data_IF_150879872293
#
_entry.id   IF_150879872293
#
_cell.length_a   1.000
_cell.length_b   1.000
_cell.length_c   1.000
_cell.angle_alpha   90.00
_cell.angle_beta   90.00
_cell.angle_gamma   90.00
#
_symmetry.space_group_name_H-M   'P 1'
#
loop_
_entity.id
_entity.type
_entity.pdbx_description
1 polymer ?
#
# COMPACT_ATOMS: atom_id res chain seq x y z
N UNK A 1 26.59 29.76 -76.05
CA UNK A 1 25.68 29.06 -74.77
C UNK A 1 26.65 28.07 -73.61
N UNK A 2 26.68 28.55 -72.94
CA UNK A 2 27.43 27.21 -71.41
C UNK A 2 26.61 27.39 -70.69
N UNK A 3 26.28 25.55 -70.36
CA UNK A 3 25.11 25.18 -69.81
C UNK A 3 25.43 24.74 -68.82
N UNK A 4 25.32 25.37 -67.10
CA UNK A 4 26.18 24.77 -66.01
C UNK A 4 25.05 23.71 -65.59
N UNK A 5 25.57 22.65 -64.90
CA UNK A 5 25.02 21.56 -64.41
C UNK A 5 24.44 22.57 -62.29
N UNK A 6 23.07 21.62 -62.27
CA UNK A 6 22.64 21.96 -61.32
C UNK A 6 22.77 20.80 -60.69
N UNK A 7 23.90 20.62 -58.92
CA UNK A 7 24.13 19.94 -58.56
C UNK A 7 23.10 19.93 -56.98
N UNK A 8 22.21 19.13 -57.09
CA UNK A 8 20.79 18.97 -56.47
C UNK A 8 21.95 18.28 -54.87
N UNK A 9 21.96 18.83 -53.60
CA UNK A 9 22.76 18.36 -52.85
C UNK A 9 21.07 17.31 -51.77
N UNK A 10 20.94 15.94 -51.82
CA UNK A 10 20.56 15.22 -51.22
C UNK A 10 21.20 15.87 -49.45
N UNK A 11 19.87 16.18 -48.63
CA UNK A 11 20.25 16.27 -46.89
C UNK A 11 19.83 14.27 -46.81
N UNK A 12 20.15 13.68 -46.05
CA UNK A 12 20.14 12.68 -45.47
C UNK A 12 19.68 13.26 -44.39
N UNK A 13 18.46 13.23 -44.17
CA UNK A 13 17.80 13.66 -42.56
C UNK A 13 17.88 11.93 -42.06
N UNK A 14 19.64 11.99 -40.75
CA UNK A 14 19.43 10.52 -39.96
C UNK A 14 17.80 10.81 -39.28
N UNK A 15 17.50 9.89 -39.44
CA UNK A 15 16.69 9.21 -38.18
C UNK A 15 17.37 8.91 -36.88
N UNK A 16 17.01 9.76 -36.13
CA UNK A 16 17.87 9.27 -34.63
C UNK A 16 16.62 8.28 -33.82
N UNK A 17 17.08 6.89 -33.85
CA UNK A 17 15.67 5.70 -33.51
C UNK A 17 15.59 6.29 -31.97
N UNK A 18 14.31 6.41 -31.64
CA UNK A 18 13.14 6.87 -30.19
C UNK A 18 14.01 5.61 -29.53
N UNK A 19 14.76 5.71 -28.85
CA UNK A 19 15.06 4.65 -27.79
C UNK A 19 13.45 4.52 -26.85
N UNK A 20 13.67 3.38 -27.03
CA UNK A 20 11.68 2.74 -26.71
C UNK A 20 12.10 2.99 -24.94
N UNK A 21 10.88 3.81 -24.74
CA UNK A 21 10.69 4.02 -23.11
C UNK A 21 10.55 3.05 -22.36
N UNK A 22 11.70 2.87 -21.03
CA UNK A 22 12.02 1.76 -20.35
C UNK A 22 10.66 2.05 -19.20
N UNK A 23 9.55 1.05 -19.23
CA UNK A 23 8.84 1.02 -17.81
C UNK A 23 8.73 -0.09 -17.41
N UNK A 24 8.15 -0.27 -16.20
CA UNK A 24 7.75 -1.42 -15.06
C UNK A 24 6.68 -1.01 -14.74
N UNK A 25 5.94 -1.99 -14.52
CA UNK A 25 4.61 -2.15 -13.65
C UNK A 25 4.99 -2.71 -12.26
N UNK A 26 4.35 -1.90 -11.18
CA UNK A 26 4.17 -1.72 -10.59
C UNK A 26 2.76 -2.16 -9.44
N UNK A 27 2.63 -3.34 -8.88
CA UNK A 27 2.03 -4.36 -8.37
C UNK A 27 1.51 -3.33 -6.86
N UNK A 28 0.56 -2.53 -7.05
CA UNK A 28 0.29 -2.28 -5.50
C UNK A 28 -1.08 -2.23 -4.66
N UNK A 29 -1.49 -1.32 -3.57
CA UNK A 29 -2.61 -1.24 -3.00
C UNK A 29 -3.12 0.31 -3.05
N UNK A 30 -4.51 -0.07 -3.09
CA UNK A 30 -5.05 1.51 -3.48
C UNK A 30 -4.87 2.11 -2.22
N UNK A 31 -4.70 1.64 -0.93
CA UNK A 31 -4.24 2.61 0.23
C UNK A 31 -3.31 3.22 0.06
N UNK A 32 -2.28 2.53 -0.57
CA UNK A 32 -1.11 3.21 -0.59
C UNK A 32 -0.93 4.40 -1.87
N UNK A 33 -1.68 4.24 -2.83
CA UNK A 33 -1.87 5.06 -4.12
C UNK A 33 -2.53 6.35 -3.68
N UNK A 34 -3.46 6.02 -2.82
CA UNK A 34 -4.58 7.39 -2.30
C UNK A 34 -3.90 8.04 -1.28
N UNK A 35 -2.80 7.36 -0.49
CA UNK A 35 -2.56 8.11 0.22
C UNK A 35 -1.54 9.33 -0.40
N UNK A 36 -1.13 9.43 -1.37
CA UNK A 36 -0.51 10.45 -2.60
C UNK A 36 1.26 9.78 -2.62
N UNK A 37 1.88 8.76 -1.91
CA UNK A 37 3.09 8.72 -1.82
C UNK A 37 3.39 8.38 -3.11
N UNK A 38 3.18 7.51 -4.22
CA UNK A 38 3.66 7.30 -4.90
C UNK A 38 3.95 9.09 -6.40
N UNK A 39 2.77 9.93 -6.03
CA UNK A 39 2.97 11.14 -6.73
C UNK A 39 4.20 11.59 -6.12
N UNK A 40 4.51 12.24 -4.69
CA UNK A 40 5.97 12.61 -4.12
C UNK A 40 7.20 11.41 -4.83
N UNK A 41 6.99 10.25 -4.73
CA UNK A 41 7.76 9.56 -4.88
C UNK A 41 8.73 8.94 -6.25
N UNK A 42 7.95 8.85 -7.09
CA UNK A 42 8.29 8.46 -8.26
C UNK A 42 8.96 9.01 -9.43
N UNK A 43 8.60 11.11 -9.26
CA UNK A 43 9.59 11.47 -10.51
C UNK A 43 10.69 11.51 -9.65
N UNK A 44 11.28 11.69 -8.51
CA UNK A 44 12.68 11.52 -8.70
C UNK A 44 13.21 10.09 -8.99
N UNK A 45 12.94 8.81 -8.87
CA UNK A 45 13.18 7.38 -9.45
C UNK A 45 13.18 7.63 -10.88
N UNK A 46 11.83 8.23 -11.68
CA UNK A 46 12.10 8.26 -13.08
C UNK A 46 13.16 9.61 -13.75
N UNK A 47 13.22 10.40 -12.91
CA UNK A 47 13.82 11.56 -13.65
C UNK A 47 15.42 10.91 -13.37
N UNK A 48 16.22 10.09 -12.33
CA UNK A 48 17.10 9.70 -11.96
C UNK A 48 17.80 8.10 -13.19
N UNK A 49 16.39 7.63 -13.53
CA UNK A 49 17.22 5.98 -13.98
C UNK A 49 16.35 6.28 -14.95
N UNK A 50 15.47 7.14 -15.43
CA UNK A 50 14.90 6.89 -17.15
C UNK A 50 14.05 5.97 -17.46
N UNK A 51 13.54 5.41 -16.20
CA UNK A 51 12.24 4.36 -16.02
C UNK A 51 10.75 4.80 -15.39
N UNK A 52 9.95 4.99 -16.50
CA UNK A 52 8.65 4.96 -16.46
C UNK A 52 8.30 3.59 -15.14
N UNK A 53 7.45 4.53 -14.07
CA UNK A 53 6.54 3.30 -13.21
C UNK A 53 5.19 3.71 -13.37
N UNK A 54 4.69 2.25 -13.86
CA UNK A 54 3.36 2.19 -13.95
C UNK A 54 2.56 1.69 -12.44
N UNK A 55 1.89 2.40 -12.08
CA UNK A 55 1.56 2.05 -10.57
C UNK A 55 -0.11 1.14 -10.59
N UNK A 56 -0.28 0.03 -10.54
CA UNK A 56 -1.58 -0.77 -10.99
C UNK A 56 -1.99 -1.26 -8.70
N UNK A 57 -2.68 -0.15 -8.82
CA UNK A 57 -3.17 -0.16 -7.31
C UNK A 57 -4.69 -0.32 -7.08
N UNK A 58 -4.47 -1.62 -6.67
CA UNK A 58 -5.87 -3.20 -6.27
C UNK A 58 -5.91 -3.46 -4.63
N UNK A 59 -6.82 -4.24 -4.56
CA UNK A 59 -6.39 -4.87 -2.90
C UNK A 59 -5.61 -5.68 -3.01
N UNK A 60 -4.66 -6.32 -1.74
CA UNK A 60 -3.34 -6.90 -1.48
C UNK A 60 -3.45 -8.28 -2.46
N UNK A 61 -4.63 -8.72 -1.75
CA UNK A 61 -4.67 -10.03 -2.77
C UNK A 61 -4.71 -10.31 -3.95
N UNK A 62 -5.25 -9.36 -4.87
CA UNK A 62 -5.40 -8.68 -6.04
C UNK A 62 -4.06 -8.73 -6.71
N UNK A 63 -3.45 -7.56 -5.95
CA UNK A 63 -2.14 -7.26 -6.40
C UNK A 63 -0.92 -8.26 -6.40
N UNK A 64 -1.11 -9.64 -5.73
CA UNK A 64 -0.28 -10.67 -5.10
C UNK A 64 -0.41 -11.40 -6.58
N UNK A 65 -2.39 -11.73 -6.64
CA UNK A 65 -2.39 -12.46 -8.05
C UNK A 65 -1.91 -11.92 -9.01
N UNK A 66 -1.99 -10.85 -9.23
CA UNK A 66 -1.60 -9.95 -10.76
C UNK A 66 0.16 -10.80 -10.86
N UNK A 67 0.88 -10.24 -9.69
CA UNK A 67 2.33 -10.37 -9.69
C UNK A 67 2.53 -11.66 -9.82
N UNK A 68 1.84 -12.84 -9.28
CA UNK A 68 1.54 -14.52 -9.75
C UNK A 68 1.70 -14.65 -10.97
N UNK A 69 0.62 -13.83 -11.66
CA UNK A 69 0.48 -14.08 -13.19
C UNK A 69 1.21 -13.73 -14.47
N UNK A 70 2.40 -12.71 -13.70
CA UNK A 70 3.33 -12.30 -14.07
C UNK A 70 3.21 -10.98 -15.11
N UNK A 71 1.93 -10.21 -14.64
CA UNK A 71 1.18 -9.32 -14.80
C UNK A 71 2.08 -8.00 -14.22
N UNK A 72 3.35 -7.87 -13.16
CA UNK A 72 4.09 -6.79 -12.71
C UNK A 72 5.21 -7.64 -12.64
N UNK A 73 5.95 -6.02 -12.35
CA UNK A 73 7.62 -6.35 -12.44
C UNK A 73 8.13 -6.39 -10.75
N UNK A 74 7.30 -5.32 -9.88
CA UNK A 74 7.60 -5.33 -8.80
C UNK A 74 6.15 -5.85 -7.84
N UNK A 75 6.19 -5.73 -6.64
CA UNK A 75 5.46 -6.28 -5.62
C UNK A 75 5.68 -5.16 -4.60
N UNK A 76 4.77 -4.13 -4.24
CA UNK A 76 5.12 -3.15 -3.01
C UNK A 76 3.54 -3.28 -2.16
N UNK A 77 3.57 -4.07 -1.12
CA UNK A 77 2.19 -4.66 -0.65
C UNK A 77 2.59 -4.41 0.97
N UNK A 78 1.62 -4.35 1.85
CA UNK A 78 1.84 -4.53 3.38
C UNK A 78 1.02 -5.83 3.87
N UNK A 79 1.28 -6.82 3.41
CA UNK A 79 0.50 -8.36 4.06
C UNK A 79 1.70 -9.39 4.29
N UNK A 80 2.43 -8.70 4.99
CA UNK A 80 3.85 -10.33 5.12
C UNK A 80 4.07 -11.37 5.59
N UNK A 81 2.81 -12.26 5.57
CA UNK A 81 2.76 -13.74 5.62
C UNK A 81 2.48 -13.87 3.99
N UNK A 82 1.61 -12.96 3.47
CA UNK A 82 1.08 -13.56 2.12
C UNK A 82 2.57 -13.16 1.08
N UNK A 83 3.13 -12.00 1.47
CA UNK A 83 4.35 -11.56 0.64
C UNK A 83 5.42 -13.02 1.27
N UNK A 84 5.95 -13.29 2.34
CA UNK A 84 6.93 -14.29 2.26
C UNK A 84 6.20 -15.71 1.66
N UNK A 85 4.87 -16.20 1.27
CA UNK A 85 4.00 -16.81 0.76
C UNK A 85 4.28 -17.17 -0.91
N UNK A 86 4.50 -16.01 -1.33
CA UNK A 86 5.00 -15.67 -2.72
C UNK A 86 6.03 -15.62 -2.97
N UNK A 87 7.01 -15.43 -1.94
CA UNK A 87 8.41 -15.57 -2.21
C UNK A 87 8.71 -17.26 -1.97
N UNK A 88 8.17 -17.94 -0.64
CA UNK A 88 8.58 -19.19 -0.78
C UNK A 88 8.09 -19.89 -1.80
N UNK A 89 7.18 -19.30 -2.36
CA UNK A 89 6.57 -20.24 -4.30
C UNK A 89 7.81 -20.04 -5.15
N UNK A 90 8.53 -18.96 -4.88
CA UNK A 90 9.61 -18.99 -5.87
C UNK A 90 9.25 -17.61 -7.08
N UNK A 91 8.03 -17.07 -6.70
CA UNK A 91 7.22 -16.49 -7.56
C UNK A 91 8.15 -14.39 -7.30
N UNK A 92 8.85 -14.41 -6.15
CA UNK A 92 9.69 -13.41 -6.03
C UNK A 92 10.80 -13.68 -5.83
N UNK A 93 11.95 -12.96 -5.73
CA UNK A 93 13.49 -12.88 -5.60
C UNK A 93 13.44 -12.94 -4.24
N UNK A 94 13.00 -11.80 -3.65
CA UNK A 94 13.55 -11.76 -1.93
C UNK A 94 12.68 -10.46 -1.23
N UNK A 95 11.74 -10.70 -0.34
CA UNK A 95 10.51 -10.15 0.36
C UNK A 95 11.71 -8.83 1.12
N UNK A 96 12.08 -7.72 1.04
CA UNK A 96 12.66 -6.66 2.07
C UNK A 96 11.70 -5.49 2.64
N UNK A 97 11.89 -5.15 3.28
CA UNK A 97 11.02 -4.08 4.20
C UNK A 97 11.52 -2.68 3.71
N UNK A 98 10.42 -1.80 3.28
CA UNK A 98 10.50 -0.74 2.84
C UNK A 98 10.43 0.45 3.64
N UNK A 99 9.45 0.44 4.33
CA UNK A 99 8.47 1.53 5.01
C UNK A 99 7.23 1.15 6.28
N UNK A 100 6.83 1.34 7.18
CA UNK A 100 5.89 1.15 8.08
C UNK A 100 5.50 2.87 8.19
N UNK A 101 3.75 1.66 8.25
CA UNK A 101 3.16 3.24 9.21
C UNK A 101 2.40 2.34 10.13
N UNK A 102 1.02 2.78 10.93
CA UNK A 102 0.37 2.27 11.71
C UNK A 102 -0.98 2.23 11.13
N UNK A 103 -1.98 1.16 11.97
CA UNK A 103 -3.16 0.93 11.81
C UNK A 103 -4.10 1.46 13.38
N UNK A 104 -4.91 2.16 13.08
CA UNK A 104 -5.79 2.74 13.96
C UNK A 104 -7.01 2.15 14.38
N UNK A 105 -8.18 2.22 15.02
CA UNK A 105 -9.28 2.25 15.60
C UNK A 105 -9.68 3.70 15.12
N UNK A 106 -10.60 4.21 14.25
CA UNK A 106 -11.29 5.66 14.47
C UNK A 106 -13.04 5.28 14.57
N UNK A 107 -13.60 5.96 15.38
CA UNK A 107 -15.15 6.20 15.30
C UNK A 107 -15.55 7.24 15.90
N UNK A 108 -16.78 7.52 16.38
CA UNK A 108 -17.38 8.29 16.63
C UNK A 108 -16.63 9.06 17.96
N UNK A 109 -16.80 10.69 17.92
CA UNK A 109 -16.74 11.43 18.96
C UNK A 109 -17.47 10.66 20.61
N UNK A 110 -18.55 10.23 20.39
CA UNK A 110 -19.37 10.11 21.44
C UNK A 110 -18.93 8.63 22.07
N UNK A 111 -18.36 7.62 21.11
CA UNK A 111 -17.33 6.92 21.61
C UNK A 111 -18.15 5.88 22.79
N UNK A 112 -19.03 4.90 22.26
CA UNK A 112 -20.30 4.48 23.05
C UNK A 112 -19.37 3.03 23.43
N UNK A 113 -18.65 2.64 23.35
CA UNK A 113 -18.08 1.28 23.80
C UNK A 113 -16.83 2.41 24.52
N UNK A 114 -16.76 3.07 24.88
CA UNK A 114 -15.24 3.75 25.77
C UNK A 114 -13.99 3.07 25.54
N UNK A 115 -13.32 3.38 24.22
CA UNK A 115 -12.49 2.41 23.74
C UNK A 115 -11.01 3.96 23.40
N UNK A 116 -11.95 5.11 23.29
CA UNK A 116 -11.03 6.24 23.24
C UNK A 116 -9.88 5.99 24.20
N UNK A 117 -8.29 6.46 23.97
CA UNK A 117 -7.32 6.29 24.29
C UNK A 117 -6.38 5.06 24.81
N UNK A 118 -7.40 4.01 24.59
CA UNK A 118 -6.62 2.94 24.43
C UNK A 118 -5.48 2.46 23.87
N UNK A 119 -4.67 1.95 24.40
CA UNK A 119 -3.52 1.14 23.51
C UNK A 119 -3.26 0.06 23.27
N UNK A 120 -4.51 -0.95 23.27
CA UNK A 120 -4.74 -2.52 23.31
C UNK A 120 -5.76 -2.24 22.32
N UNK A 121 -5.75 -3.03 20.99
CA UNK A 121 -6.62 -3.32 19.61
C UNK A 121 -7.52 -4.37 20.19
N UNK A 122 -7.34 -5.18 20.66
CA UNK A 122 -7.86 -6.09 21.07
C UNK A 122 -8.84 -6.53 22.23
N UNK A 123 -8.50 -5.81 23.25
CA UNK A 123 -9.22 -5.56 24.28
C UNK A 123 -10.50 -4.38 23.90
N UNK A 124 -9.80 -3.37 22.49
CA UNK A 124 -11.26 -2.07 22.49
C UNK A 124 -11.82 -2.87 21.78
N UNK A 125 -11.69 -3.64 20.50
CA UNK A 125 -12.13 -4.98 20.01
C UNK A 125 -13.36 -5.46 20.95
N UNK A 126 -12.92 -6.08 21.84
CA UNK A 126 -13.57 -6.49 22.67
C UNK A 126 -14.93 -6.04 23.64
N UNK A 127 -14.66 -5.29 23.85
CA UNK A 127 -15.03 -4.17 24.29
C UNK A 127 -16.26 -3.12 23.31
N UNK A 128 -15.95 -2.82 21.71
CA UNK A 128 -16.97 -2.92 21.27
C UNK A 128 -17.83 -3.57 20.58
N UNK A 129 -17.67 -4.84 21.03
CA UNK A 129 -18.37 -6.41 20.88
C UNK A 129 -19.50 -6.45 21.95
N UNK A 130 -18.23 -6.56 23.24
CA UNK A 130 -19.47 -6.16 24.27
C UNK A 130 -20.78 -5.23 24.41
N UNK A 131 -20.64 -3.87 23.93
CA UNK A 131 -21.38 -3.00 23.47
C UNK A 131 -22.71 -3.11 22.60
N UNK A 132 -21.93 -4.03 21.92
CA UNK A 132 -22.81 -4.45 20.28
C UNK A 132 -22.94 -3.02 19.23
N UNK A 133 -21.54 -2.05 19.88
CA UNK A 133 -21.82 -0.56 18.86
C UNK A 133 -21.24 -1.36 17.46
N UNK A 134 -21.46 -0.49 16.70
CA UNK A 134 -22.04 -0.70 15.05
C UNK A 134 -20.31 -0.31 14.66
N UNK A 135 -19.52 -1.70 13.85
CA UNK A 135 -18.20 -1.53 13.52
C UNK A 135 -18.42 -1.99 11.92
N UNK A 136 -17.92 -1.17 11.08
CA UNK A 136 -17.58 -1.17 9.87
C UNK A 136 -16.40 -2.03 9.34
N UNK A 137 -16.69 -2.83 8.85
CA UNK A 137 -15.17 -3.86 8.34
C UNK A 137 -15.31 -3.52 6.57
N UNK A 138 -13.99 -3.16 6.40
CA UNK A 138 -13.92 -3.49 4.56
C UNK A 138 -14.60 -4.81 3.91
N UNK A 139 -14.95 -5.95 4.42
CA UNK A 139 -14.84 -7.09 4.20
C UNK A 139 -14.85 -7.75 2.70
N UNK A 140 -13.30 -7.19 2.47
CA UNK A 140 -12.59 -7.12 0.80
C UNK A 140 -11.71 -8.08 0.42
N UNK A 141 -11.09 -8.92 1.62
CA UNK A 141 -9.80 -9.36 1.44
C UNK A 141 -8.49 -8.74 1.41
N UNK A 142 -8.57 -6.90 1.50
CA UNK A 142 -7.52 -6.13 1.70
C UNK A 142 -6.60 -6.12 2.62
N UNK A 143 -5.67 -5.93 2.74
CA UNK A 143 -4.38 -5.66 4.01
C UNK A 143 -5.24 -5.55 5.02
N UNK A 144 -5.76 -4.13 4.95
CA UNK A 144 -6.78 -3.93 5.84
C UNK A 144 -7.56 -4.84 6.80
N UNK A 145 -8.17 -5.27 6.03
CA UNK A 145 -9.09 -6.30 5.94
C UNK A 145 -8.63 -7.99 6.85
N UNK A 146 -7.68 -8.32 5.94
CA UNK A 146 -6.49 -9.33 6.83
C UNK A 146 -6.02 -8.70 8.07
N UNK A 147 -5.92 -7.75 8.42
CA UNK A 147 -5.06 -7.16 9.81
C UNK A 147 -6.37 -7.45 10.49
N UNK A 148 -7.65 -6.28 10.17
CA UNK A 148 -8.46 -6.51 10.80
C UNK A 148 -8.94 -8.11 11.69
N UNK A 149 -9.16 -8.48 10.61
CA UNK A 149 -9.22 -10.31 10.56
C UNK A 149 -7.90 -10.79 11.71
N UNK A 150 -7.04 -10.55 11.83
CA UNK A 150 -6.39 -10.99 12.06
C UNK A 150 -6.46 -10.61 14.03
N UNK A 151 -6.72 -9.55 14.39
CA UNK A 151 -7.29 -8.75 15.15
C UNK A 151 -8.74 -9.17 15.65
N UNK A 152 -9.11 -8.87 15.46
CA UNK A 152 -10.76 -10.21 15.58
C UNK A 152 -10.53 -11.64 16.46
N UNK A 153 -9.38 -12.71 15.42
CA UNK A 153 -8.97 -13.38 16.17
C UNK A 153 -8.31 -13.83 17.40
N UNK A 154 -7.75 -12.81 17.42
CA UNK A 154 -6.96 -12.63 19.30
C UNK A 154 -8.53 -12.24 20.27
N UNK A 155 -9.63 -12.02 19.78
CA UNK A 155 -10.44 -11.98 20.03
C UNK A 155 -11.55 -13.44 20.75
N UNK A 156 -11.80 -13.62 21.86
CA UNK A 156 -13.05 -14.91 21.81
C UNK A 156 -14.04 -14.39 21.10
N UNK A 157 -14.25 -12.97 20.11
CA UNK A 157 -15.32 -12.60 19.52
C UNK A 157 -15.94 -13.19 18.17
N UNK A 158 -16.92 -13.72 17.92
CA UNK A 158 -17.44 -14.30 16.66
C UNK A 158 -17.97 -13.49 15.57
N UNK A 159 -17.52 -12.79 14.95
CA UNK A 159 -17.90 -12.02 13.56
C UNK A 159 -18.59 -11.94 12.53
N UNK A 160 -18.24 -13.78 12.34
CA UNK A 160 -19.91 -14.23 11.40
C UNK A 160 -21.01 -14.47 12.09
N UNK A 161 -20.99 -14.85 13.31
CA UNK A 161 -22.47 -14.92 13.93
C UNK A 161 -22.64 -13.60 14.11
N UNK A 162 -21.79 -12.04 14.07
CA UNK A 162 -22.23 -10.88 14.17
C UNK A 162 -22.44 -10.18 12.94
N UNK A 163 -22.57 -10.69 11.83
CA UNK A 163 -22.61 -10.25 10.18
C UNK A 163 -23.97 -9.98 10.26
N UNK A 164 -24.00 -8.66 9.99
CA UNK A 164 -25.17 -8.04 9.25
C UNK A 164 -26.15 -7.61 10.42
N UNK A 165 -25.52 -7.58 11.77
CA UNK A 165 -25.96 -6.79 13.09
C UNK A 165 -24.94 -5.81 13.38
N UNK A 166 -24.03 -6.15 14.81
CA UNK A 166 -23.29 -5.07 14.75
C UNK A 166 -22.05 -4.77 13.71
N UNK A 167 -21.65 -6.29 13.24
CA UNK A 167 -20.46 -6.14 12.14
C UNK A 167 -20.72 -5.99 11.03
N UNK A 168 -20.45 -4.82 10.19
CA UNK A 168 -20.50 -4.62 8.58
C UNK A 168 -19.70 -4.15 7.99
N UNK A 169 -19.89 -5.62 7.28
CA UNK A 169 -18.78 -5.73 5.60
C UNK A 169 -19.30 -4.92 5.24
N UNK A 170 -18.42 -4.09 4.44
CA UNK A 170 -18.97 -3.19 3.57
C UNK A 170 -18.37 -3.60 1.67
N UNK A 171 -17.66 -4.48 1.80
CA UNK A 171 -17.37 -5.34 0.59
C UNK A 171 -16.69 -3.73 -0.42
N UNK A 172 -16.02 -3.02 -0.17
CA UNK A 172 -15.25 -1.63 -0.54
C UNK A 172 -14.33 -1.56 -0.13
N UNK A 173 -13.55 -0.10 -0.96
CA UNK A 173 -11.72 0.10 -0.19
C UNK A 173 -12.24 1.09 0.92
N UNK A 174 -11.00 1.31 1.21
CA UNK A 174 -10.90 1.95 2.92
C UNK A 174 -11.65 3.21 2.89
N UNK A 175 -11.52 4.78 1.85
CA UNK A 175 -12.42 5.67 1.67
C UNK A 175 -13.59 5.11 1.64
N UNK A 176 -14.14 4.45 1.06
CA UNK A 176 -15.61 3.91 0.54
C UNK A 176 -16.09 3.39 2.40
N UNK A 177 -15.13 2.63 3.08
CA UNK A 177 -15.23 2.44 3.97
C UNK A 177 -15.66 3.15 5.41
N UNK A 178 -14.45 3.97 5.43
CA UNK A 178 -14.82 5.44 6.04
C UNK A 178 -15.93 6.26 6.32
N UNK A 179 -16.28 6.67 4.78
CA UNK A 179 -17.95 7.41 4.62
C UNK A 179 -18.97 6.05 5.15
N UNK A 180 -18.89 5.36 4.87
CA UNK A 180 -20.32 4.18 5.50
C UNK A 180 -20.00 3.94 7.16
N UNK A 181 -18.76 4.04 7.62
CA UNK A 181 -18.52 3.99 9.24
C UNK A 181 -18.88 5.31 9.88
N UNK A 182 -19.20 6.75 8.56
CA UNK A 182 -18.93 8.10 9.41
C UNK A 182 -20.75 7.75 9.35
N UNK A 183 -21.20 7.71 7.99
CA UNK A 183 -22.97 7.50 8.04
C UNK A 183 -23.58 6.86 8.88
N UNK A 184 -22.51 5.69 9.44
CA UNK A 184 -23.34 5.05 10.38
C UNK A 184 -22.96 5.36 11.91
N UNK A 185 -21.86 6.03 12.14
CA UNK A 185 -21.94 6.19 13.71
C UNK A 185 -21.14 4.99 14.17
N UNK A 186 -20.22 4.50 13.04
CA UNK A 186 -19.60 2.75 13.39
C UNK A 186 -18.32 2.92 13.42
N UNK A 187 -17.69 2.01 14.62
CA UNK A 187 -15.92 2.17 14.43
C UNK A 187 -15.72 1.24 13.36
N UNK A 188 -14.08 1.74 12.82
CA UNK A 188 -13.38 1.17 11.79
C UNK A 188 -12.27 1.16 11.81
N UNK A 189 -11.63 -0.45 11.72
CA UNK A 189 -10.22 -0.31 11.47
C UNK A 189 -9.45 0.61 9.77
N UNK A 190 -8.84 1.41 9.95
CA UNK A 190 -7.47 2.06 8.71
C UNK A 190 -6.68 2.22 9.16
N UNK A 191 -5.97 2.17 7.80
CA UNK A 191 -4.10 2.64 7.83
C UNK A 191 -3.94 4.65 8.40
N UNK A 192 -3.50 4.32 9.32
CA UNK A 192 -3.12 5.87 9.42
C UNK A 192 -2.91 6.93 8.58
N UNK A 193 -2.70 6.67 7.05
CA UNK A 193 -2.17 8.01 6.11
C UNK A 193 -3.78 7.94 5.23
N UNK A 194 -4.54 6.54 5.10
CA UNK A 194 -5.83 7.05 4.79
C UNK A 194 -6.52 7.55 5.33
N UNK A 195 -6.56 7.55 6.57
CA UNK A 195 -7.10 8.81 7.74
C UNK A 195 -7.04 10.38 7.75
N UNK A 196 -5.69 10.30 7.76
CA UNK A 196 -5.21 11.75 7.48
C UNK A 196 -5.40 12.40 6.20
N UNK A 197 -5.26 11.89 4.82
CA UNK A 197 -6.23 12.42 3.90
C UNK A 197 -7.43 12.39 3.51
N UNK A 198 -8.25 11.39 4.47
CA UNK A 198 -9.54 11.44 4.38
C UNK A 198 -10.62 12.43 5.15
N UNK A 199 -11.21 12.82 4.12
CA UNK A 199 -11.92 14.59 4.00
C UNK A 199 -13.20 14.63 5.02
N UNK A 200 -13.86 13.93 4.80
CA UNK A 200 -15.49 13.92 5.25
C UNK A 200 -15.23 13.08 6.37
N UNK A 201 -14.93 13.20 7.67
CA UNK A 201 -14.14 12.87 9.11
C UNK A 201 -15.67 12.88 10.03
N UNK A 202 -16.23 14.28 9.49
CA UNK A 202 -17.39 14.38 11.00
C UNK A 202 -17.29 15.13 12.33
N UNK A 203 -17.85 14.16 13.31
CA UNK A 203 -16.57 14.00 14.56
C UNK A 203 -16.53 13.10 15.01
N UNK A 204 -15.92 12.12 13.82
CA UNK A 204 -14.90 11.16 14.02
C UNK A 204 -13.56 11.56 14.23
N UNK A 205 -13.27 10.90 15.48
CA UNK A 205 -11.63 10.63 15.82
C UNK A 205 -10.97 9.64 15.87
N UNK A 206 -9.43 9.19 16.04
CA UNK A 206 -8.71 7.99 16.48
C UNK A 206 -9.40 8.33 18.12
N UNK A 207 -9.19 6.77 18.20
CA UNK A 207 -10.06 5.90 19.48
C UNK A 207 -8.83 5.22 20.01
N UNK A 208 -8.44 4.05 19.04
CA UNK A 208 -7.19 3.16 19.68
C UNK A 208 -6.27 3.92 18.47
N UNK A 209 -4.79 3.60 19.29
CA UNK A 209 -3.87 3.53 18.85
C UNK A 209 -2.28 3.00 18.88
N UNK A 210 -1.17 3.10 18.87
CA UNK A 210 0.01 2.99 20.02
C UNK A 210 -0.22 1.67 20.46
N UNK A 211 -0.89 0.19 19.57
CA UNK A 211 -0.62 -0.94 19.74
C UNK A 211 0.40 -1.60 19.06
N UNK A 212 1.82 -2.42 19.22
CA UNK A 212 2.52 -3.22 18.76
C UNK A 212 1.24 -3.85 17.38
N UNK A 213 0.49 -4.59 17.65
CA UNK A 213 -0.43 -4.84 16.78
C UNK A 213 -0.77 -4.81 15.45
N UNK A 214 -1.06 -3.13 15.98
CA UNK A 214 -1.37 -2.02 14.93
C UNK A 214 -0.19 -1.44 13.90
N UNK A 215 0.64 -2.02 13.78
CA UNK A 215 1.85 -2.23 13.10
C UNK A 215 1.87 -2.72 11.95
N UNK A 216 1.91 -1.68 11.10
CA UNK A 216 1.76 -2.07 9.39
C UNK A 216 3.33 -1.92 8.64
N UNK A 217 3.78 -2.99 8.50
CA UNK A 217 5.01 -2.86 7.83
C UNK A 217 4.57 -3.19 6.42
N UNK A 218 5.57 -2.77 5.35
CA UNK A 218 5.48 -2.58 3.63
C UNK A 218 6.54 -3.16 3.63
N UNK A 219 6.36 -4.57 2.56
CA UNK A 219 7.61 -4.58 1.57
C UNK A 219 7.72 -4.12 0.12
N UNK A 220 9.14 -4.34 -0.21
CA UNK A 220 9.19 -4.55 -1.58
C UNK A 220 9.72 -5.79 -1.80
N UNK A 221 9.23 -6.56 -3.05
CA UNK A 221 9.26 -7.81 -3.63
C UNK A 221 9.71 -7.45 -5.64
N UNK A 222 11.17 -7.55 -5.88
CA UNK A 222 11.30 -7.72 -7.86
C UNK A 222 10.66 -9.34 -7.20
N UNK A 223 9.34 -9.28 -8.90
CA UNK A 223 8.73 -10.42 -8.94
C UNK A 223 10.22 -11.30 -9.93
N UNK A 224 10.23 -12.50 -9.49
CA UNK A 224 11.22 -13.77 -9.85
C UNK A 224 11.14 -13.67 -11.54
N UNK A 225 12.48 -13.32 -12.70
CA UNK A 225 12.20 -13.66 -13.86
C UNK A 225 12.70 -15.05 -14.14
N UNK A 226 12.86 -15.93 -13.26
CA UNK A 226 12.75 -17.29 -13.31
C UNK A 226 11.12 -18.02 -13.41
N UNK A 227 10.48 -17.75 -12.94
CA UNK A 227 9.10 -17.68 -12.83
C UNK A 227 8.53 -17.13 -13.71
N UNK A 228 8.90 -15.68 -14.22
CA UNK A 228 7.81 -14.73 -15.06
C UNK A 228 8.94 -14.14 -15.94
N UNK A 229 9.51 -15.13 -17.21
CA UNK A 229 10.50 -14.63 -18.43
C UNK A 229 9.98 -13.29 -18.60
N UNK A 230 8.65 -12.61 -18.91
CA UNK A 230 8.14 -11.45 -19.68
C UNK A 230 8.45 -10.19 -18.43
N UNK A 231 9.18 -9.89 -17.41
CA UNK A 231 9.22 -9.21 -16.52
C UNK A 231 10.49 -8.22 -17.07
N UNK A 232 10.22 -6.82 -16.92
CA UNK A 232 11.35 -6.23 -16.39
C UNK A 232 12.28 -6.51 -15.79
N UNK A 233 13.09 -7.72 -15.12
CA UNK A 233 14.13 -7.69 -14.38
C UNK A 233 14.86 -6.95 -14.12
N UNK A 234 15.62 -6.24 -15.37
CA UNK A 234 16.73 -5.09 -15.04
C UNK A 234 15.71 -3.88 -14.04
N UNK A 235 14.33 -3.44 -14.73
CA UNK A 235 14.08 -2.61 -14.38
C UNK A 235 13.21 -2.36 -13.15
N UNK A 236 13.01 -3.42 -12.65
CA UNK A 236 12.15 -3.72 -11.28
C UNK A 236 13.50 -3.90 -10.60
N UNK A 237 14.66 -4.29 -10.53
CA UNK A 237 15.69 -4.33 -9.64
C UNK A 237 15.79 -2.76 -9.44
N UNK A 238 16.02 -2.42 -10.72
CA UNK A 238 16.83 -0.67 -10.17
C UNK A 238 15.87 0.17 -9.51
N UNK A 239 14.50 -0.21 -9.66
CA UNK A 239 13.11 0.41 -8.83
C UNK A 239 13.11 0.09 -7.20
N UNK A 240 13.45 -1.71 -7.14
CA UNK A 240 14.10 -1.75 -5.88
C UNK A 240 15.22 -1.65 -4.75
N UNK A 241 16.48 -1.25 -5.53
CA UNK A 241 17.39 -0.91 -5.58
C UNK A 241 17.46 0.66 -4.81
N UNK A 242 17.04 1.19 -5.72
CA UNK A 242 16.08 3.05 -5.38
C UNK A 242 15.17 2.95 -4.17
N UNK A 243 14.28 2.59 -4.05
CA UNK A 243 13.17 2.87 -2.79
C UNK A 243 14.11 2.08 -1.23
N UNK A 244 15.02 1.23 -1.51
CA UNK A 244 15.60 1.00 -0.93
C UNK A 244 16.92 1.35 -0.24
N UNK A 245 17.24 2.38 -1.23
CA UNK A 245 19.11 3.27 -0.87
C UNK A 245 18.25 4.37 0.26
N UNK A 246 19.76 5.33 0.40
CA UNK A 246 19.41 6.17 1.03
C UNK A 246 18.61 7.19 0.58
N UNK A 247 18.91 7.57 -0.67
CA UNK A 247 17.97 8.23 -1.35
C UNK A 247 16.54 8.34 -1.05
N UNK A 248 16.07 7.12 -1.62
CA UNK A 248 14.70 6.42 -1.39
C UNK A 248 14.10 6.14 -0.32
N UNK A 249 14.73 5.82 0.96
CA UNK A 249 14.47 5.95 2.04
C UNK A 249 14.00 7.55 2.35
N UNK A 250 15.23 8.66 2.54
CA UNK A 250 14.97 10.00 2.18
C UNK A 250 13.71 10.49 2.30
N UNK A 251 13.50 10.32 0.69
CA UNK A 251 12.13 10.89 0.34
C UNK A 251 11.30 10.26 0.74
N UNK A 252 11.05 8.86 1.14
CA UNK A 252 9.92 8.49 2.47
C UNK A 252 9.74 9.04 3.63
N UNK A 253 10.78 9.63 4.46
CA UNK A 253 10.53 10.23 5.13
C UNK A 253 10.49 11.69 5.07
N UNK A 254 10.53 12.21 4.28
CA UNK A 254 10.03 13.79 3.63
C UNK A 254 8.70 13.85 3.39
N UNK A 255 7.97 12.55 3.15
CA UNK A 255 6.68 12.91 2.84
C UNK A 255 5.77 12.95 3.90
N UNK A 256 5.30 13.94 3.63
CA UNK A 256 4.23 14.50 4.62
C UNK A 256 2.51 15.26 4.38
N UNK A 257 1.56 14.82 4.44
CA UNK A 257 0.72 15.38 4.91
C UNK A 257 0.01 16.35 5.94
N UNK A 258 -0.47 17.75 6.20
CA UNK A 258 -1.12 18.52 7.03
C UNK A 258 0.10 18.25 7.76
N UNK A 259 1.73 18.24 7.36
CA UNK A 259 2.40 18.63 8.14
C UNK A 259 2.89 17.54 8.70
N UNK A 260 2.52 16.40 8.79
CA UNK A 260 2.16 14.64 9.62
C UNK A 260 3.21 13.77 8.96
N UNK A 261 3.85 13.07 9.04
CA UNK A 261 4.80 12.07 8.55
C UNK A 261 3.64 10.95 8.74
N UNK A 262 3.74 10.71 7.53
CA UNK A 262 2.83 9.34 7.26
C UNK A 262 3.46 8.12 6.75
N UNK A 263 4.66 7.90 6.60
CA UNK A 263 5.62 7.01 6.13
C UNK A 263 6.46 6.79 6.91
N UNK A 264 7.15 5.70 7.79
CA UNK A 264 8.34 5.78 8.15
C UNK A 264 9.74 4.78 7.56
N UNK A 265 10.69 5.17 7.11
CA UNK A 265 11.58 4.27 6.27
C UNK A 265 12.10 3.44 7.54
N UNK A 266 12.16 2.39 7.11
CA UNK A 266 13.01 1.24 7.79
C UNK A 266 13.21 0.38 6.52
N UNK A 267 14.02 0.53 5.88
CA UNK A 267 15.05 -0.38 4.97
C UNK A 267 16.25 -0.91 5.79
N UNK A 268 16.60 -2.30 5.60
CA UNK A 268 17.27 -2.74 6.77
C UNK A 268 16.96 -4.44 6.68
N UNK A 269 17.73 -5.11 7.56
CA UNK A 269 17.84 -6.29 7.82
C UNK A 269 16.46 -6.00 8.85
N UNK A 270 16.02 -7.04 9.85
CA UNK A 270 14.88 -6.89 10.10
C UNK A 270 15.54 -7.07 11.47
N UNK A 271 14.96 -6.22 12.31
CA UNK A 271 15.55 -5.77 13.73
C UNK A 271 14.48 -7.29 14.36
N UNK A 272 15.02 -8.25 14.56
CA UNK A 272 14.35 -9.34 15.47
C UNK A 272 13.98 -8.52 16.72
N UNK A 273 12.47 -8.14 16.66
CA UNK A 273 11.88 -7.96 17.73
C UNK A 273 11.31 -8.87 18.64
N UNK A 274 12.44 -9.55 19.28
CA UNK A 274 12.45 -10.68 20.44
C UNK A 274 11.21 -10.59 20.40
N UNK A 275 10.24 -11.76 20.35
CA UNK A 275 9.02 -12.49 21.00
C UNK A 275 8.96 -12.32 22.72
#
# INVERSE_FOLDING_TARGET
MHAAPLIAGLLALAAVPAAAETAIILQSTTSTANSGLYDHLLPGFEAENGITVHVVAVGTGQAIRNARNCDGDVLLVHAKATEELFVSEGYGVARQNVMFNDFIVVGPKADPAGVGGMTDAGRALTRIAEARALFASRGDDSGTHQKERALWRQTEVDTEAASGRWYRETGSGMGATLNTAVGMGAYTLTDRATWISFRNKGDFRVLVEGDDDLFNQYGVIQVNPAKCPSVNASAGKAFVDWILSPKGQAAIAEYRVGGEQLFFPNAGPERDTGS
#
